data_IF_222416955725
#
_entry.id   IF_222416955725
#
_cell.length_a   1.000
_cell.length_b   1.000
_cell.length_c   1.000
_cell.angle_alpha   90.00
_cell.angle_beta   90.00
_cell.angle_gamma   90.00
#
_symmetry.space_group_name_H-M   'P 1'
#
loop_
_entity.id
_entity.type
_entity.pdbx_description
1 polymer ?
#
# COMPACT_ATOMS: atom_id res chain seq x y z
N UNK A 1 -15.08 -8.13 -11.04
CA UNK A 1 -15.05 -7.39 -12.24
C UNK A 1 -13.84 -5.74 -12.05
N UNK A 2 -13.32 -6.01 -12.02
CA UNK A 2 -11.81 -4.98 -11.76
C UNK A 2 -10.36 -4.96 -12.32
N UNK A 3 -9.99 -6.31 -13.08
CA UNK A 3 -8.78 -6.65 -13.38
C UNK A 3 -8.59 -6.56 -14.72
N UNK A 4 -9.97 -6.70 -15.39
CA UNK A 4 -9.67 -7.20 -16.63
C UNK A 4 -9.25 -5.68 -17.64
N UNK A 5 -9.58 -4.19 -16.92
CA UNK A 5 -9.44 -2.97 -17.65
C UNK A 5 -7.82 -2.71 -17.07
N UNK A 6 -6.75 -3.14 -16.05
CA UNK A 6 -6.00 -2.57 -15.57
C UNK A 6 -4.64 -2.95 -16.88
N UNK A 7 -4.74 -3.95 -17.00
CA UNK A 7 -3.76 -4.97 -18.46
C UNK A 7 -3.31 -6.00 -17.18
N UNK A 8 -1.95 -6.95 -17.53
CA UNK A 8 -1.55 -7.55 -16.90
C UNK A 8 -0.44 -6.96 -15.85
N UNK A 9 0.44 -7.52 -14.75
CA UNK A 9 0.85 -6.86 -13.54
C UNK A 9 2.56 -6.95 -14.35
N UNK A 10 2.91 -5.92 -14.41
CA UNK A 10 4.11 -6.22 -14.74
C UNK A 10 5.38 -5.95 -13.69
N UNK A 11 5.02 -5.64 -12.33
CA UNK A 11 5.96 -5.61 -11.10
C UNK A 11 5.24 -4.52 -10.10
N UNK A 12 6.41 -4.79 -9.13
CA UNK A 12 5.60 -4.42 -7.26
C UNK A 12 7.09 -3.57 -7.21
N UNK A 13 6.52 -2.49 -6.08
CA UNK A 13 7.42 -1.72 -5.43
C UNK A 13 7.08 -1.04 -4.33
N UNK A 14 8.27 -1.03 -3.24
CA UNK A 14 8.04 -1.11 -1.84
C UNK A 14 8.44 0.57 -1.53
N UNK A 15 7.03 1.15 -1.44
CA UNK A 15 6.91 2.95 -1.63
C UNK A 15 7.38 3.03 0.08
N UNK A 16 6.79 2.25 1.24
CA UNK A 16 7.19 2.75 2.67
C UNK A 16 7.23 1.48 3.43
N UNK A 17 7.71 1.35 4.59
CA UNK A 17 7.48 0.12 5.49
C UNK A 17 7.80 1.14 6.54
N UNK A 18 6.96 1.28 7.41
CA UNK A 18 6.83 2.08 8.78
C UNK A 18 6.96 0.95 10.15
N UNK A 19 6.86 0.68 10.94
CA UNK A 19 6.90 0.05 12.37
C UNK A 19 6.76 1.06 13.72
N UNK A 20 5.41 0.63 13.83
CA UNK A 20 5.16 1.38 15.10
C UNK A 20 5.65 0.28 16.39
N UNK A 21 6.98 0.35 17.05
CA UNK A 21 7.43 -1.06 17.61
C UNK A 21 7.17 -2.31 17.28
N UNK A 22 7.06 -3.69 17.99
CA UNK A 22 7.33 -4.51 17.66
C UNK A 22 5.78 -5.15 17.35
N UNK A 23 5.05 -4.18 17.75
CA UNK A 23 3.37 -4.82 17.44
C UNK A 23 2.44 -4.17 16.72
N UNK A 24 3.32 -3.47 15.74
CA UNK A 24 2.08 -2.74 14.54
C UNK A 24 2.95 -2.25 13.26
N UNK A 25 3.05 -2.58 12.19
CA UNK A 25 3.50 -2.25 11.06
C UNK A 25 2.63 -1.89 9.87
N UNK A 26 3.21 -0.75 8.99
CA UNK A 26 2.45 -0.61 7.74
C UNK A 26 3.06 -0.56 6.78
N UNK A 27 2.98 -1.25 5.57
CA UNK A 27 3.55 -1.44 4.54
C UNK A 27 2.70 -0.91 3.40
N UNK A 28 3.74 -0.06 2.30
CA UNK A 28 2.86 0.71 0.90
C UNK A 28 3.81 -0.02 0.26
N UNK A 29 2.55 -0.41 -1.00
CA UNK A 29 3.12 -0.70 -2.46
C UNK A 29 2.58 -0.77 -3.36
N UNK A 30 3.47 -0.22 -4.26
CA UNK A 30 3.00 0.31 -5.83
C UNK A 30 2.83 -1.08 -6.65
N UNK A 31 1.53 -1.36 -6.89
CA UNK A 31 1.20 -2.70 -7.93
C UNK A 31 1.35 -1.65 -9.05
N UNK A 32 2.25 -1.98 -10.49
CA UNK A 32 2.41 -1.54 -11.73
C UNK A 32 1.84 -2.61 -12.92
N UNK A 33 0.87 -2.07 -13.19
CA UNK A 33 0.30 -3.26 -14.78
C UNK A 33 0.42 -1.98 -15.85
N UNK A 34 0.44 -2.67 -17.18
CA UNK A 34 0.46 -2.37 -18.56
C UNK A 34 -0.52 -0.78 -18.31
N UNK A 35 -1.54 -0.70 -17.51
CA UNK A 35 -2.59 0.61 -18.20
C UNK A 35 -2.86 1.37 -16.94
N UNK A 36 -2.27 0.87 -15.46
CA UNK A 36 -2.85 1.50 -14.43
C UNK A 36 -1.44 1.12 -13.83
N UNK A 37 -2.25 1.72 -12.16
CA UNK A 37 -0.85 2.08 -11.05
C UNK A 37 -1.91 1.66 -9.90
N UNK A 38 -1.62 0.90 -8.84
CA UNK A 38 -2.00 0.87 -7.58
C UNK A 38 -1.42 0.63 -6.21
N UNK A 39 -1.80 1.41 -5.92
CA UNK A 39 -1.06 1.68 -4.26
C UNK A 39 -1.42 0.86 -3.51
N UNK A 40 -0.79 -0.27 -2.43
CA UNK A 40 -1.44 -0.77 -1.45
C UNK A 40 -1.09 -0.58 -0.31
N UNK A 41 -1.98 -0.47 0.25
CA UNK A 41 -1.55 -0.23 1.82
C UNK A 41 -2.03 -1.39 2.89
N UNK A 42 -1.00 -2.12 3.31
CA UNK A 42 -1.38 -3.15 4.15
C UNK A 42 -0.64 -2.60 5.81
N UNK A 43 -1.45 -2.65 6.91
CA UNK A 43 -1.49 -2.52 8.44
C UNK A 43 -1.44 -4.03 8.79
N UNK A 44 -0.22 -4.59 9.15
CA UNK A 44 0.05 -5.41 10.11
C UNK A 44 0.01 -5.61 11.12
N UNK A 45 -0.34 -6.51 12.27
CA UNK A 45 -0.35 -6.08 13.28
C UNK A 45 0.07 -7.68 14.27
N UNK A 46 1.18 -7.91 15.35
CA UNK A 46 1.95 -8.45 15.88
C UNK A 46 0.76 -9.33 17.22
N UNK A 47 0.39 -9.98 16.92
CA UNK A 47 -1.13 -11.05 18.05
C UNK A 47 0.04 -11.76 18.68
N UNK A 48 -0.59 -12.46 19.48
CA UNK A 48 -0.32 -13.83 19.91
C UNK A 48 0.75 -14.67 19.32
N UNK A 49 -0.05 -15.07 18.07
CA UNK A 49 0.50 -15.90 17.08
C UNK A 49 1.36 -15.51 15.90
N UNK A 50 2.00 -14.43 15.83
CA UNK A 50 2.93 -13.57 15.36
C UNK A 50 2.19 -12.46 14.35
N UNK A 51 2.23 -12.19 13.48
CA UNK A 51 2.23 -10.98 12.41
C UNK A 51 0.95 -11.52 11.51
N UNK A 52 -0.10 -10.90 11.59
CA UNK A 52 -1.33 -10.66 10.91
C UNK A 52 -1.65 -9.51 10.02
N UNK A 53 -2.09 -9.78 8.64
CA UNK A 53 -2.65 -8.30 8.16
C UNK A 53 -4.14 -8.01 9.04
N UNK A 54 -3.53 -7.44 9.47
CA UNK A 54 -5.04 -6.49 10.16
C UNK A 54 -6.02 -5.41 9.16
N UNK A 55 -5.64 -5.31 8.26
CA UNK A 55 -6.52 -4.19 7.02
C UNK A 55 -5.49 -4.08 6.08
N UNK A 56 -6.45 -4.13 4.96
CA UNK A 56 -5.82 -3.36 3.65
C UNK A 56 -6.57 -2.71 3.21
N UNK A 57 -6.06 -1.42 2.66
CA UNK A 57 -6.49 -0.68 1.63
C UNK A 57 -5.88 -0.31 0.40
N UNK A 58 -6.83 -0.07 -1.19
CA UNK A 58 -5.64 0.13 -2.20
C UNK A 58 -6.36 1.54 -2.66
N UNK A 59 -5.65 2.50 -3.76
CA UNK A 59 -6.03 3.09 -4.46
C UNK A 59 -5.49 3.07 -6.06
N UNK A 60 -6.48 2.85 -6.39
CA UNK A 60 -6.27 3.04 -8.14
C UNK A 60 -6.69 4.17 -8.49
N UNK A 61 -7.02 5.14 -7.90
CA UNK A 61 -7.15 6.81 -8.82
C UNK A 61 -5.48 7.40 -8.33
N UNK A 62 -4.77 7.19 -9.44
CA UNK A 62 -3.17 7.42 -9.04
C UNK A 62 -2.77 8.80 -8.69
N UNK A 63 -3.99 9.87 -8.65
CA UNK A 63 -3.97 11.72 -8.48
C UNK A 63 -4.41 11.64 -6.72
N UNK A 64 -5.36 10.67 -6.59
CA UNK A 64 -5.40 10.77 -5.41
C UNK A 64 -4.64 9.68 -4.28
N UNK A 65 -3.71 8.77 -4.82
CA UNK A 65 -2.56 8.42 -4.19
C UNK A 65 -1.48 9.53 -4.00
N UNK A 66 -1.22 10.12 -5.13
CA UNK A 66 0.08 11.39 -5.36
C UNK A 66 -0.40 12.66 -3.51
N UNK A 67 -1.54 12.46 -3.44
CA UNK A 67 -2.09 13.59 -2.73
C UNK A 67 -2.14 13.17 -1.18
N UNK A 68 -2.46 11.79 -1.39
CA UNK A 68 -2.45 11.23 0.05
C UNK A 68 -1.07 11.06 0.60
N UNK A 69 0.23 10.81 -0.31
CA UNK A 69 1.41 10.79 0.11
C UNK A 69 2.07 12.50 0.74
N UNK A 70 1.59 13.27 -0.25
CA UNK A 70 2.11 14.41 0.17
C UNK A 70 1.42 15.07 1.46
N UNK A 71 0.41 14.53 1.85
CA UNK A 71 -0.21 14.87 3.41
C UNK A 71 -0.10 14.46 3.96
N UNK A 72 0.32 13.09 4.57
CA UNK A 72 0.59 12.10 5.39
C UNK A 72 2.54 12.57 5.17
N UNK A 73 3.35 13.51 4.65
CA UNK A 73 4.66 13.84 4.47
C UNK A 73 4.40 15.39 5.73
N UNK A 74 4.06 15.43 7.43
CA UNK A 74 4.60 16.25 7.68
C UNK A 74 6.38 16.61 7.67
N UNK A 75 6.03 17.60 6.57
CA UNK A 75 7.60 19.00 6.54
C UNK A 75 7.90 19.25 8.20
N UNK A 76 8.86 19.26 7.84
CA UNK A 76 9.71 19.66 9.36
C UNK A 76 9.51 21.19 9.11
#
# INVERSE_FOLDING_TARGET
MLLARSGKSIGYELLRNDTVDDSLAQVIYLQRFEKHAMVWRFILYRGADGWTINSFKYVDDITSAFNWFNSSVVRP
#
